data_IF_815792611732
#
_entry.id   IF_815792611732
#
_cell.length_a   1.000
_cell.length_b   1.000
_cell.length_c   1.000
_cell.angle_alpha   90.00
_cell.angle_beta   90.00
_cell.angle_gamma   90.00
#
_symmetry.space_group_name_H-M   'P 1'
#
loop_
_entity.id
_entity.type
_entity.pdbx_description
1 polymer ?
#
# COMPACT_ATOMS: atom_id res chain seq x y z
N UNK A 1 -1.94 12.23 32.18
CA UNK A 1 -2.57 11.28 31.23
C UNK A 1 -3.94 11.52 30.65
N UNK A 2 -4.92 11.75 31.31
CA UNK A 2 -6.41 12.23 30.69
C UNK A 2 -6.44 13.19 29.46
N UNK A 3 -5.36 14.18 29.30
CA UNK A 3 -4.96 15.09 28.67
C UNK A 3 -4.71 14.81 26.96
N UNK A 4 -3.75 13.63 27.20
CA UNK A 4 -3.14 13.08 26.16
C UNK A 4 -3.88 12.08 25.59
N UNK A 5 -4.86 11.67 26.28
CA UNK A 5 -5.70 10.48 25.79
C UNK A 5 -6.95 11.47 25.12
N UNK A 6 -7.65 12.95 25.41
CA UNK A 6 -8.45 13.10 24.62
C UNK A 6 -8.16 13.94 23.57
N UNK A 7 -6.41 14.61 23.44
CA UNK A 7 -6.02 14.43 22.13
C UNK A 7 -5.88 13.52 20.88
N UNK A 8 -5.62 12.55 21.28
CA UNK A 8 -5.74 11.24 20.40
C UNK A 8 -7.19 10.93 20.16
N UNK A 9 -7.93 11.07 20.79
CA UNK A 9 -9.28 10.86 19.96
C UNK A 9 -9.84 11.44 19.35
N UNK A 10 -9.64 13.03 19.59
CA UNK A 10 -9.70 14.36 18.46
C UNK A 10 -8.91 14.05 17.48
N UNK A 11 -7.77 13.75 17.48
CA UNK A 11 -7.08 12.90 16.02
C UNK A 11 -7.52 11.90 15.27
N UNK A 12 -8.16 11.22 16.22
CA UNK A 12 -9.67 10.11 15.57
C UNK A 12 -9.79 10.49 14.27
N UNK A 13 -11.11 11.75 15.34
CA UNK A 13 -12.48 12.04 15.00
C UNK A 13 -11.97 12.84 13.68
N UNK A 14 -10.48 14.03 13.80
CA UNK A 14 -10.13 14.96 12.35
C UNK A 14 -10.11 14.08 11.26
N UNK A 15 -9.26 13.21 11.50
CA UNK A 15 -9.05 11.88 10.63
C UNK A 15 -9.93 11.32 9.74
N UNK A 16 -11.14 10.93 10.36
CA UNK A 16 -12.24 10.65 9.81
C UNK A 16 -12.96 11.17 9.20
N UNK A 17 -12.65 12.68 9.54
CA UNK A 17 -13.53 13.77 8.89
C UNK A 17 -12.61 14.07 7.47
N UNK A 18 -11.35 14.39 7.65
CA UNK A 18 -10.34 14.80 6.92
C UNK A 18 -10.43 13.75 5.37
N UNK A 19 -10.86 12.01 5.77
CA UNK A 19 -10.53 11.56 4.65
C UNK A 19 -12.13 11.03 4.48
N UNK A 20 -13.49 11.23 5.03
CA UNK A 20 -14.90 11.64 4.44
C UNK A 20 -14.93 12.86 3.31
N UNK A 21 -14.07 14.26 3.73
CA UNK A 21 -13.99 15.63 3.09
C UNK A 21 -13.25 14.62 1.68
N UNK A 22 -12.32 14.18 1.74
CA UNK A 22 -11.23 13.91 0.82
C UNK A 22 -12.07 13.15 0.24
N UNK A 23 -12.77 12.35 0.36
CA UNK A 23 -13.25 10.94 -0.40
C UNK A 23 -14.51 11.59 -1.51
N UNK A 24 -15.31 12.75 -0.61
CA UNK A 24 -16.57 13.52 -1.08
C UNK A 24 -15.89 14.46 -2.08
N UNK A 25 -14.84 15.08 -1.88
CA UNK A 25 -14.46 15.74 -2.84
C UNK A 25 -14.06 15.41 -4.41
N UNK A 26 -12.85 13.88 -4.02
CA UNK A 26 -12.99 13.33 -5.21
C UNK A 26 -13.37 11.94 -5.59
N UNK A 27 -14.62 11.82 -5.21
CA UNK A 27 -15.38 10.83 -5.28
C UNK A 27 -16.70 11.59 -6.28
N UNK A 28 -16.47 11.72 -7.64
CA UNK A 28 -17.34 12.37 -8.82
C UNK A 28 -18.47 11.45 -8.51
N UNK A 29 -19.78 11.18 -8.62
CA UNK A 29 -20.44 10.58 -8.71
C UNK A 29 -20.97 8.86 -9.08
N UNK A 30 -19.69 8.79 -9.79
CA UNK A 30 -19.41 6.93 -9.94
C UNK A 30 -18.84 6.07 -8.70
N UNK A 31 -19.74 5.25 -8.27
CA UNK A 31 -18.99 4.09 -7.87
C UNK A 31 -17.29 3.56 -8.16
N UNK A 32 -16.82 3.66 -7.52
CA UNK A 32 -15.47 3.09 -7.04
C UNK A 32 -15.55 1.72 -7.69
N UNK A 33 -16.12 0.95 -8.06
CA UNK A 33 -16.10 -0.63 -8.64
C UNK A 33 -16.95 -0.75 -9.39
N UNK A 34 -17.48 0.57 -10.76
CA UNK A 34 -18.19 0.04 -11.61
C UNK A 34 -17.52 -0.76 -12.12
N UNK A 35 -17.74 -1.89 -12.39
CA UNK A 35 -17.00 -3.08 -13.46
C UNK A 35 -17.69 -2.62 -14.82
N UNK A 36 -16.86 -2.55 -15.88
CA UNK A 36 -17.26 -2.48 -16.85
C UNK A 36 -17.86 -3.85 -18.01
N UNK A 37 -17.79 -4.68 -16.97
CA UNK A 37 -18.41 -6.17 -17.12
C UNK A 37 -19.64 -6.15 -16.48
N UNK A 38 -20.79 -6.48 -17.61
CA UNK A 38 -22.26 -6.73 -17.15
C UNK A 38 -22.39 -7.81 -16.27
N UNK A 39 -21.87 -8.51 -15.28
CA UNK A 39 -21.68 -9.73 -14.81
C UNK A 39 -22.22 -9.44 -12.89
N UNK A 40 -23.52 -9.99 -12.64
CA UNK A 40 -23.17 -10.19 -10.98
C UNK A 40 -22.96 -11.22 -10.42
N UNK A 41 -21.66 -10.92 -9.77
CA UNK A 41 -20.56 -11.95 -9.09
C UNK A 41 -21.76 -12.30 -7.61
N UNK A 42 -21.35 -13.60 -7.99
CA UNK A 42 -22.22 -14.22 -6.55
C UNK A 42 -21.32 -14.78 -5.85
N UNK A 43 -21.58 -14.99 -4.46
CA UNK A 43 -20.30 -15.53 -3.65
C UNK A 43 -21.20 -16.97 -3.51
N UNK A 44 -20.97 -18.20 -4.08
CA UNK A 44 -21.12 -19.40 -3.62
C UNK A 44 -20.82 -20.58 -2.79
N UNK A 45 -21.27 -21.64 -2.28
CA UNK A 45 -20.44 -22.65 -1.49
C UNK A 45 -20.89 -24.04 -2.46
N UNK A 46 -20.12 -24.81 -2.93
CA UNK A 46 -20.07 -25.55 -3.81
C UNK A 46 -20.75 -27.14 -2.66
N UNK A 47 -21.68 -27.28 -3.05
CA UNK A 47 -22.71 -28.69 -2.66
C UNK A 47 -22.41 -30.36 -3.22
N UNK A 48 -21.98 -30.27 -4.49
CA UNK A 48 -21.42 -31.50 -4.93
C UNK A 48 -21.25 -31.34 -6.27
N UNK A 49 -19.91 -32.08 -6.74
CA UNK A 49 -19.94 -31.77 -8.30
C UNK A 49 -20.52 -33.15 -8.89
N UNK A 50 -21.74 -32.62 -10.52
CA UNK A 50 -22.21 -33.48 -11.09
C UNK A 50 -21.46 -34.36 -12.13
N UNK A 51 -20.50 -33.43 -12.75
CA UNK A 51 -20.66 -34.13 -13.95
C UNK A 51 -18.58 -33.66 -14.47
N UNK A 52 -17.76 -34.26 -14.80
CA UNK A 52 -16.30 -33.94 -14.71
C UNK A 52 -16.22 -34.50 -16.23
N UNK A 53 -16.00 -33.72 -17.96
CA UNK A 53 -15.82 -34.09 -18.96
C UNK A 53 -14.93 -33.59 -18.89
N UNK A 54 -14.31 -34.31 -19.67
CA UNK A 54 -12.10 -34.30 -20.47
C UNK A 54 -12.78 -34.30 -22.14
N UNK A 55 -12.62 -33.60 -22.79
CA UNK A 55 -12.38 -33.45 -24.17
C UNK A 55 -10.52 -33.38 -24.34
N UNK A 56 -10.54 -34.15 -25.37
CA UNK A 56 -9.56 -34.25 -26.13
C UNK A 56 -9.56 -33.86 -27.16
N UNK A 57 -9.30 -32.80 -27.72
CA UNK A 57 -9.09 -31.55 -28.94
C UNK A 57 -7.70 -31.95 -29.35
N UNK A 58 -7.62 -32.77 -30.35
CA UNK A 58 -6.37 -33.09 -31.16
C UNK A 58 -4.90 -33.03 -30.70
N UNK A 59 -4.93 -33.86 -29.75
CA UNK A 59 -3.49 -34.42 -29.37
C UNK A 59 -2.39 -34.46 -28.61
N UNK A 60 -2.77 -33.12 -28.00
CA UNK A 60 -1.95 -32.57 -26.94
C UNK A 60 -2.80 -31.63 -25.96
N UNK A 61 -3.80 -30.66 -26.43
CA UNK A 61 -5.07 -29.97 -25.09
C UNK A 61 -6.22 -30.64 -24.55
N UNK A 62 -5.69 -31.20 -23.30
CA UNK A 62 -7.06 -31.66 -22.33
C UNK A 62 -7.39 -30.84 -22.11
N UNK A 63 -9.13 -30.43 -22.36
CA UNK A 63 -10.07 -29.07 -21.55
C UNK A 63 -10.89 -30.68 -20.68
N UNK A 64 -10.81 -29.64 -19.97
CA UNK A 64 -11.71 -30.41 -18.53
C UNK A 64 -12.84 -29.27 -17.89
N UNK A 65 -14.09 -29.54 -18.43
CA UNK A 65 -15.35 -29.45 -18.17
C UNK A 65 -16.01 -30.00 -16.70
N UNK A 66 -15.80 -28.90 -16.16
CA UNK A 66 -16.79 -29.49 -14.40
C UNK A 66 -18.01 -28.44 -14.50
N UNK A 67 -19.01 -29.67 -14.19
CA UNK A 67 -20.50 -29.08 -13.81
C UNK A 67 -20.57 -29.59 -12.73
N UNK A 68 -21.29 -28.73 -11.66
CA UNK A 68 -21.48 -28.95 -10.50
C UNK A 68 -22.58 -27.79 -9.59
N UNK A 69 -23.37 -27.94 -8.72
CA UNK A 69 -24.38 -27.41 -8.10
C UNK A 69 -23.62 -26.63 -6.52
N UNK A 70 -23.77 -25.52 -7.05
CA UNK A 70 -23.56 -24.41 -5.77
C UNK A 70 -24.41 -24.11 -4.92
N UNK A 71 -24.56 -23.48 -3.72
CA UNK A 71 -25.56 -22.50 -3.02
C UNK A 71 -25.24 -20.87 -3.10
N UNK A 72 -26.14 -20.50 -3.46
CA UNK A 72 -25.77 -18.86 -3.04
C UNK A 72 -26.07 -18.25 -1.74
N UNK A 73 -24.80 -18.09 -1.28
CA UNK A 73 -24.80 -17.37 0.04
C UNK A 73 -25.14 -15.93 0.15
N UNK A 74 -25.16 -15.10 -0.84
CA UNK A 74 -24.90 -13.99 -1.21
C UNK A 74 -25.89 -13.43 -1.95
N UNK A 75 -26.75 -12.19 -1.76
CA UNK A 75 -27.59 -11.24 -2.87
C UNK A 75 -28.94 -11.92 -2.62
N UNK A 76 -29.59 -11.30 -3.98
CA UNK A 76 -31.49 -11.69 -4.18
C UNK A 76 -31.05 -13.25 -4.21
N UNK A 77 -30.40 -13.90 -4.53
CA UNK A 77 -30.53 -15.34 -5.30
C UNK A 77 -30.09 -16.15 -3.40
N UNK A 78 -29.81 -15.96 -2.29
CA UNK A 78 -29.63 -16.55 -1.64
C UNK A 78 -30.47 -17.84 -1.09
N UNK A 79 -29.48 -18.73 -1.12
CA UNK A 79 -30.48 -20.13 -0.70
C UNK A 79 -30.49 -21.04 -1.97
N UNK A 80 -30.69 -20.15 -2.72
CA UNK A 80 -31.02 -20.80 -4.16
C UNK A 80 -29.24 -21.97 -4.80
N UNK A 81 -30.11 -22.59 -5.23
CA UNK A 81 -29.25 -23.97 -5.95
C UNK A 81 -28.57 -23.70 -7.14
N UNK A 82 -27.23 -23.18 -7.82
CA UNK A 82 -27.17 -22.53 -9.18
C UNK A 82 -26.47 -23.76 -9.86
N UNK A 83 -26.46 -24.16 -11.26
CA UNK A 83 -25.91 -25.04 -11.63
C UNK A 83 -24.41 -24.22 -12.39
N UNK A 84 -23.42 -24.44 -11.99
CA UNK A 84 -21.95 -23.83 -12.05
C UNK A 84 -21.09 -24.49 -13.23
N UNK A 85 -20.57 -23.59 -13.91
CA UNK A 85 -19.59 -24.74 -15.26
C UNK A 85 -18.38 -24.11 -14.64
N UNK A 86 -17.82 -25.09 -14.74
CA UNK A 86 -15.67 -24.54 -14.56
C UNK A 86 -15.01 -25.14 -16.15
N UNK A 87 -14.72 -24.54 -16.45
CA UNK A 87 -13.78 -24.76 -17.99
C UNK A 87 -12.07 -24.72 -17.49
N UNK A 88 -11.75 -25.56 -17.65
CA UNK A 88 -9.94 -25.82 -17.10
C UNK A 88 -9.18 -26.44 -18.50
N UNK A 89 -8.33 -25.13 -18.90
CA UNK A 89 -7.41 -26.14 -19.87
C UNK A 89 -6.45 -26.58 -19.51
N UNK A 90 -6.39 -27.82 -19.20
CA UNK A 90 -4.99 -28.58 -18.74
C UNK A 90 -3.58 -28.15 -19.61
N UNK A 91 -3.66 -28.16 -20.65
CA UNK A 91 -2.68 -27.34 -21.69
C UNK A 91 -1.90 -26.68 -20.98
N UNK A 92 -1.76 -25.53 -20.10
CA UNK A 92 -1.30 -25.11 -19.16
C UNK A 92 -0.33 -25.97 -17.90
N UNK A 93 0.46 -25.76 -17.87
CA UNK A 93 1.25 -25.99 -16.34
C UNK A 93 0.54 -25.83 -15.29
N UNK A 94 -0.26 -25.13 -15.49
CA UNK A 94 -0.76 -24.04 -14.09
C UNK A 94 -2.28 -24.13 -14.56
N UNK A 95 -2.98 -25.47 -14.13
CA UNK A 95 -4.61 -25.18 -14.37
C UNK A 95 -5.00 -24.67 -12.45
N UNK A 96 -6.12 -24.10 -12.93
CA UNK A 96 -7.07 -23.80 -11.67
C UNK A 96 -7.18 -25.63 -10.63
N UNK A 97 -7.02 -25.24 -9.73
CA UNK A 97 -7.60 -26.45 -8.97
C UNK A 97 -9.13 -26.48 -9.14
N UNK A 98 -9.12 -28.12 -9.51
CA UNK A 98 -10.61 -28.23 -9.51
C UNK A 98 -11.71 -27.99 -8.50
N UNK A 99 -12.75 -27.87 -8.76
CA UNK A 99 -14.11 -27.77 -7.32
C UNK A 99 -13.70 -28.92 -6.50
N UNK A 100 -13.99 -28.71 -5.30
CA UNK A 100 -14.57 -29.72 -4.66
C UNK A 100 -15.66 -29.46 -3.28
N UNK A 101 -16.47 -30.31 -2.65
CA UNK A 101 -17.39 -29.95 -1.88
C UNK A 101 -17.15 -29.14 -0.57
N UNK A 102 -17.91 -28.28 -0.94
CA UNK A 102 -17.62 -27.28 0.10
C UNK A 102 -16.95 -26.26 0.31
N UNK A 103 -16.22 -26.10 -1.23
CA UNK A 103 -15.40 -24.59 -1.72
C UNK A 103 -16.08 -23.79 -1.44
N UNK A 104 -15.52 -22.57 -1.04
CA UNK A 104 -16.64 -21.14 -1.13
C UNK A 104 -15.42 -20.50 -2.48
N UNK A 105 -16.56 -20.13 -3.45
CA UNK A 105 -16.35 -19.74 -4.74
C UNK A 105 -17.18 -18.35 -5.36
N UNK A 106 -16.63 -17.65 -5.58
CA UNK A 106 -17.21 -16.28 -6.90
C UNK A 106 -17.71 -17.16 -7.92
N UNK A 107 -19.04 -16.77 -8.29
CA UNK A 107 -19.76 -17.72 -9.84
C UNK A 107 -20.30 -16.19 -10.07
N UNK A 108 -19.47 -16.09 -11.66
CA UNK A 108 -20.06 -15.14 -12.86
C UNK A 108 -21.74 -15.51 -13.54
N UNK A 109 -22.37 -14.46 -13.52
CA UNK A 109 -23.42 -14.31 -14.51
C UNK A 109 -23.41 -13.62 -15.77
N UNK A 110 -23.25 -15.00 -16.58
CA UNK A 110 -24.13 -14.09 -17.95
C UNK A 110 -25.29 -14.24 -18.27
N UNK A 111 -25.52 -13.39 -19.17
CA UNK A 111 -26.97 -13.57 -19.28
C UNK A 111 -27.14 -13.34 -20.62
N UNK A 112 -27.31 -14.38 -21.70
CA UNK A 112 -27.80 -14.35 -23.22
C UNK A 112 -28.85 -14.66 -23.49
N UNK A 113 -29.95 -13.68 -23.88
CA UNK A 113 -31.18 -14.20 -24.41
C UNK A 113 -32.47 -14.78 -23.63
N UNK A 114 -32.12 -14.40 -22.34
CA UNK A 114 -33.34 -15.09 -21.34
C UNK A 114 -32.56 -16.12 -20.31
N UNK A 115 -31.83 -16.63 -21.25
CA UNK A 115 -31.26 -18.07 -20.00
C UNK A 115 -29.76 -17.14 -19.16
N UNK A 116 -30.13 -17.25 -17.64
CA UNK A 116 -28.51 -17.07 -17.09
C UNK A 116 -27.72 -17.86 -16.69
N UNK A 117 -26.54 -18.16 -17.27
CA UNK A 117 -25.82 -18.93 -17.15
C UNK A 117 -24.64 -18.23 -16.11
N UNK A 118 -23.94 -19.42 -15.65
CA UNK A 118 -23.31 -19.24 -14.11
C UNK A 118 -21.80 -20.32 -14.56
N UNK A 119 -20.46 -19.18 -14.34
CA UNK A 119 -19.40 -19.84 -14.59
C UNK A 119 -18.53 -19.26 -13.52
N UNK A 120 -17.86 -20.85 -13.33
CA UNK A 120 -16.45 -20.36 -11.93
C UNK A 120 -15.99 -19.11 -12.66
N UNK A 121 -15.64 -17.99 -11.44
CA UNK A 121 -14.90 -17.09 -11.74
C UNK A 121 -13.69 -17.36 -10.93
N UNK A 122 -13.97 -17.15 -9.31
CA UNK A 122 -12.66 -17.72 -8.62
C UNK A 122 -12.77 -17.97 -6.93
N UNK A 123 -11.84 -18.93 -6.40
CA UNK A 123 -12.10 -19.03 -5.13
C UNK A 123 -12.27 -17.89 -3.96
N UNK A 124 -12.76 -17.89 -2.91
CA UNK A 124 -12.86 -16.84 -2.15
C UNK A 124 -11.57 -16.88 -1.23
N UNK A 125 -10.74 -16.45 -1.35
CA UNK A 125 -9.52 -16.16 -0.58
C UNK A 125 -9.82 -15.28 0.63
N UNK A 126 -10.80 -14.35 0.74
CA UNK A 126 -11.03 -13.27 1.90
C UNK A 126 -10.86 -13.73 3.08
N UNK A 127 -11.86 -14.52 2.78
CA UNK A 127 -11.97 -15.11 4.31
C UNK A 127 -10.58 -15.99 5.28
N UNK A 128 -9.67 -16.47 5.02
CA UNK A 128 -8.62 -16.86 5.60
C UNK A 128 -7.89 -15.51 5.64
N UNK A 129 -7.97 -15.25 4.57
CA UNK A 129 -7.21 -13.80 4.99
C UNK A 129 -7.52 -12.39 5.76
N UNK A 130 -8.92 -12.72 6.08
CA UNK A 130 -9.36 -11.74 7.43
C UNK A 130 -9.07 -12.56 8.41
N UNK A 131 -8.98 -13.88 8.58
CA UNK A 131 -8.67 -14.80 10.02
C UNK A 131 -6.61 -14.25 9.98
N UNK A 132 -6.15 -14.15 9.11
CA UNK A 132 -4.83 -13.89 9.40
C UNK A 132 -4.68 -12.17 9.68
N UNK A 133 -5.32 -11.58 9.46
CA UNK A 133 -5.54 -9.94 9.73
C UNK A 133 -6.23 -9.74 10.88
N UNK A 134 -7.01 -11.27 11.58
CA UNK A 134 -7.35 -10.48 12.56
C UNK A 134 -6.41 -11.30 13.75
N UNK A 135 -6.11 -12.21 13.94
CA UNK A 135 -4.73 -12.43 14.37
C UNK A 135 -3.76 -11.88 14.57
N UNK A 136 -3.42 -10.97 13.20
CA UNK A 136 -2.07 -9.98 13.37
C UNK A 136 -2.38 -8.52 14.50
N UNK A 137 -3.55 -8.75 14.30
CA UNK A 137 -4.21 -7.15 15.16
C UNK A 137 -3.85 -7.91 16.34
N UNK A 138 -4.84 -9.04 16.79
CA UNK A 138 -4.72 -9.20 18.11
C UNK A 138 -3.10 -9.91 18.72
N UNK A 139 -1.81 -9.90 18.54
CA UNK A 139 -0.73 -10.25 18.51
C UNK A 139 -0.24 -8.72 18.74
N UNK A 140 -0.29 -7.84 17.91
CA UNK A 140 -0.09 -6.33 18.15
C UNK A 140 -1.07 -5.50 19.47
N UNK A 141 -2.08 -5.94 19.95
CA UNK A 141 -2.20 -5.54 20.69
C UNK A 141 -1.96 -6.08 21.99
N UNK A 142 -1.95 -7.75 21.74
CA UNK A 142 -1.44 -8.33 23.00
C UNK A 142 0.17 -8.11 23.52
N UNK A 143 0.56 -7.77 22.63
CA UNK A 143 2.00 -7.44 22.82
C UNK A 143 2.28 -5.93 23.27
N UNK A 144 1.52 -5.07 22.82
CA UNK A 144 1.60 -3.63 22.74
C UNK A 144 0.56 -2.75 23.29
N UNK A 145 -0.24 -3.76 23.96
CA UNK A 145 -1.55 -2.94 24.89
C UNK A 145 -1.87 -1.68 24.25
N UNK A 146 -2.19 -0.90 24.94
CA UNK A 146 -2.86 0.63 24.26
C UNK A 146 -2.09 0.86 23.15
N UNK A 147 -1.21 1.04 23.14
CA UNK A 147 -0.16 1.41 22.25
C UNK A 147 -0.86 0.17 20.83
N UNK A 148 -0.84 -0.76 20.72
CA UNK A 148 -1.22 -1.88 19.67
C UNK A 148 -2.78 -1.36 18.89
N UNK A 149 -3.64 -0.90 20.02
CA UNK A 149 -4.56 -0.57 19.23
C UNK A 149 -4.42 0.71 19.06
N UNK A 150 -3.82 1.85 19.05
CA UNK A 150 -3.69 3.00 18.37
C UNK A 150 -2.97 2.63 17.33
N UNK A 151 -1.87 1.45 16.81
CA UNK A 151 -1.48 1.21 16.03
C UNK A 151 -2.15 0.48 14.86
N UNK A 152 -2.71 -0.24 15.16
CA UNK A 152 -3.88 -1.03 14.68
C UNK A 152 -5.17 -0.10 13.75
N UNK A 153 -5.21 1.14 14.52
CA UNK A 153 -6.56 1.83 14.11
C UNK A 153 -6.10 2.64 13.22
N UNK A 154 -4.10 3.37 13.42
CA UNK A 154 -3.57 4.11 11.98
C UNK A 154 -3.52 3.65 11.25
N UNK A 155 -2.95 1.96 10.96
CA UNK A 155 -2.80 1.50 10.32
C UNK A 155 -3.99 0.96 8.80
N UNK A 156 -5.46 1.04 9.91
CA UNK A 156 -6.58 1.74 9.39
C UNK A 156 -6.96 2.40 8.74
N UNK A 157 -6.43 3.52 9.20
CA UNK A 157 -6.56 4.99 8.49
C UNK A 157 -5.70 5.11 7.36
N UNK A 158 -4.46 4.24 7.24
CA UNK A 158 -3.51 4.57 5.89
C UNK A 158 -4.05 4.10 5.08
N UNK A 159 -4.37 2.57 5.20
CA UNK A 159 -4.90 1.80 4.34
C UNK A 159 -6.33 2.73 3.18
N UNK A 160 -7.69 3.36 4.97
CA UNK A 160 -8.45 3.86 3.92
C UNK A 160 -8.09 5.50 3.21
N UNK A 161 -7.23 5.71 3.56
CA UNK A 161 -6.44 6.89 2.67
C UNK A 161 -5.86 6.60 1.32
N UNK A 162 -5.13 5.26 0.95
CA UNK A 162 -4.78 4.71 0.03
C UNK A 162 -6.07 4.31 -1.06
N UNK A 163 -7.04 3.58 -0.45
CA UNK A 163 -8.14 2.58 -0.98
C UNK A 163 -9.11 3.45 -1.24
N UNK A 164 -9.96 4.82 -0.39
CA UNK A 164 -10.49 5.32 -0.46
C UNK A 164 -10.49 7.22 -1.15
N UNK A 165 -9.18 7.52 -1.04
CA UNK A 165 -8.67 8.66 -1.33
C UNK A 165 -7.45 8.95 -2.32
N UNK A 166 -6.48 8.16 -2.18
CA UNK A 166 -5.52 8.33 -3.44
C UNK A 166 -5.81 7.39 -4.54
N UNK A 167 -6.57 6.38 -4.55
CA UNK A 167 -7.17 5.49 -6.31
C UNK A 167 -7.91 5.97 -6.63
N UNK A 168 -9.12 6.30 -5.88
CA UNK A 168 -10.33 7.44 -6.36
C UNK A 168 -9.74 8.78 -6.93
N UNK A 169 -9.01 9.35 -6.43
CA UNK A 169 -8.28 10.71 -7.19
C UNK A 169 -7.54 10.37 -8.38
N UNK A 170 -6.91 9.50 -8.97
CA UNK A 170 -6.05 8.37 -9.91
C UNK A 170 -7.33 8.30 -11.22
N UNK A 171 -7.97 7.71 -10.51
CA UNK A 171 -9.14 7.30 -11.86
C UNK A 171 -9.96 8.66 -12.05
N UNK A 172 -10.72 9.33 -11.01
CA UNK A 172 -11.29 10.48 -11.22
C UNK A 172 -10.54 12.13 -12.45
N UNK A 173 -8.94 11.33 -12.64
CA UNK A 173 -8.15 12.23 -13.24
C UNK A 173 -7.79 13.38 -12.99
N UNK A 174 -7.65 13.36 -11.38
CA UNK A 174 -6.65 14.18 -10.68
C UNK A 174 -5.73 14.35 -10.66
N UNK A 175 -4.58 15.36 -10.27
CA UNK A 175 -3.07 15.72 -10.28
C UNK A 175 -2.60 14.26 -9.14
N UNK A 176 -2.28 13.39 -10.00
CA UNK A 176 -1.68 12.13 -8.70
C UNK A 176 -0.89 12.70 -8.03
N UNK A 177 0.56 13.45 -9.03
CA UNK A 177 1.96 14.19 -7.77
C UNK A 177 1.11 15.23 -6.43
N UNK A 178 -0.13 15.42 -6.80
CA UNK A 178 -0.69 16.41 -5.50
C UNK A 178 -0.91 15.86 -4.38
N UNK A 179 -2.28 14.33 -5.14
CA UNK A 179 -2.88 13.85 -4.07
C UNK A 179 -1.92 13.07 -3.31
N UNK A 180 -0.70 12.11 -4.48
CA UNK A 180 0.28 11.43 -3.55
C UNK A 180 0.83 11.83 -2.36
N UNK A 181 1.34 13.35 -2.57
CA UNK A 181 2.16 14.33 -1.49
C UNK A 181 0.69 14.34 -0.37
N UNK A 182 -0.16 14.82 -0.65
CA UNK A 182 -0.92 15.34 0.14
C UNK A 182 -1.50 13.67 1.18
N UNK A 183 -1.51 12.74 0.77
CA UNK A 183 -1.85 11.50 1.22
C UNK A 183 -0.81 10.92 2.21
N UNK A 184 0.18 11.34 1.87
CA UNK A 184 1.71 10.59 2.25
C UNK A 184 2.03 11.83 3.98
N UNK A 185 1.47 13.30 3.58
CA UNK A 185 1.72 14.30 4.44
C UNK A 185 0.89 14.25 5.82
N UNK A 186 -1.02 13.37 4.93
CA UNK A 186 -1.52 12.93 6.04
C UNK A 186 -1.60 11.78 6.56
N UNK A 187 -1.04 10.63 6.05
CA UNK A 187 -0.06 9.44 6.32
C UNK A 187 0.42 9.65 8.17
N UNK A 188 1.55 10.44 7.56
CA UNK A 188 2.13 10.74 8.64
C UNK A 188 2.06 11.59 9.45
N UNK A 189 1.04 12.76 9.13
CA UNK A 189 0.33 13.71 10.70
C UNK A 189 -0.28 12.55 11.20
N UNK A 190 -1.34 12.04 10.72
CA UNK A 190 -2.29 11.37 11.50
C UNK A 190 -1.47 10.17 12.19
N UNK A 191 -1.15 9.27 11.53
CA UNK A 191 -0.13 8.29 12.19
C UNK A 191 0.83 8.69 13.73
N UNK A 192 1.45 9.64 13.08
CA UNK A 192 2.30 10.38 14.60
C UNK A 192 1.68 10.75 15.29
N UNK A 193 0.75 11.60 15.18
CA UNK A 193 -0.45 12.42 16.49
C UNK A 193 -1.61 10.64 17.06
N UNK A 194 -1.84 10.07 16.52
CA UNK A 194 -2.21 8.79 16.86
C UNK A 194 -1.37 7.63 18.10
N UNK A 195 -0.37 7.58 16.98
CA UNK A 195 0.85 6.84 18.16
C UNK A 195 1.41 7.44 19.55
N UNK A 196 2.02 8.62 18.95
CA UNK A 196 2.91 9.58 19.83
C UNK A 196 2.12 10.26 20.08
N UNK A 197 0.39 10.88 20.07
CA UNK A 197 0.25 12.12 20.70
C UNK A 197 0.77 13.51 20.28
N UNK A 198 -0.05 14.48 20.32
CA UNK A 198 0.81 15.66 20.20
C UNK A 198 1.84 16.29 20.88
N UNK A 199 3.06 15.91 20.73
CA UNK A 199 4.15 16.37 21.27
C UNK A 199 5.14 16.78 20.41
N UNK A 200 6.42 17.30 20.85
CA UNK A 200 7.58 17.95 20.13
C UNK A 200 7.97 17.30 19.48
N UNK A 201 8.25 15.89 20.22
CA UNK A 201 8.81 14.74 19.12
C UNK A 201 8.42 14.55 18.15
N UNK A 202 6.78 14.25 18.41
CA UNK A 202 5.98 14.00 17.10
C UNK A 202 6.22 14.71 15.49
N UNK A 203 6.46 16.40 16.50
CA UNK A 203 6.82 17.36 15.98
C UNK A 203 7.91 17.17 14.97
N UNK A 204 8.92 17.16 15.77
CA UNK A 204 10.11 17.23 15.00
C UNK A 204 10.14 16.20 13.90
N UNK A 205 9.86 14.75 14.35
CA UNK A 205 9.62 13.73 13.40
C UNK A 205 8.42 13.96 12.26
N UNK A 206 7.46 14.56 12.26
CA UNK A 206 6.27 14.65 11.01
C UNK A 206 7.36 15.92 9.98
N UNK A 207 8.10 17.21 10.93
CA UNK A 207 8.51 17.72 9.73
C UNK A 207 9.83 17.20 9.13
N UNK A 208 10.59 15.84 9.84
CA UNK A 208 11.64 14.96 9.02
C UNK A 208 11.52 14.15 8.30
N UNK A 209 9.95 13.66 8.55
CA UNK A 209 9.74 12.71 7.52
C UNK A 209 8.58 13.55 6.19
N UNK A 210 7.84 14.53 6.32
CA UNK A 210 7.84 15.05 5.42
C UNK A 210 8.63 15.43 4.24
N UNK A 211 9.64 15.83 5.10
CA UNK A 211 11.13 16.24 3.89
C UNK A 211 11.68 15.19 3.83
N UNK A 212 11.87 14.44 4.31
CA UNK A 212 12.40 12.97 3.60
C UNK A 212 11.96 12.78 2.24
N UNK A 213 10.67 12.80 2.29
CA UNK A 213 9.47 12.09 1.66
C UNK A 213 9.65 12.77 0.58
N UNK A 214 9.29 14.30 0.41
CA UNK A 214 9.94 15.79 -0.63
C UNK A 214 11.16 15.18 -1.23
N UNK A 215 12.00 14.68 -0.24
CA UNK A 215 13.40 14.31 -1.11
C UNK A 215 13.46 13.49 -1.95
N UNK A 216 12.65 12.03 -1.74
CA UNK A 216 13.01 10.90 -2.36
C UNK A 216 11.92 11.37 -3.82
N UNK A 217 11.09 12.51 -3.43
CA UNK A 217 10.10 12.76 -4.92
C UNK A 217 10.66 13.71 -6.04
N UNK A 218 11.55 14.31 -5.16
CA UNK A 218 12.40 14.94 -6.08
C UNK A 218 13.24 14.53 -6.54
N UNK A 219 13.83 13.47 -6.39
CA UNK A 219 14.74 12.79 -6.66
C UNK A 219 14.54 11.55 -8.10
N UNK A 220 13.07 11.13 -8.26
CA UNK A 220 12.15 10.66 -9.20
C UNK A 220 11.74 11.55 -10.21
N UNK A 221 11.57 12.76 -9.82
CA UNK A 221 11.09 13.67 -10.82
C UNK A 221 12.82 13.90 -11.75
N UNK A 222 13.52 14.08 -10.74
CA UNK A 222 15.09 14.18 -11.37
C UNK A 222 15.21 13.13 -12.11
N UNK A 223 15.20 11.93 -11.83
CA UNK A 223 15.36 10.62 -12.67
C UNK A 223 14.96 10.48 -13.37
N UNK A 224 13.38 10.68 -13.82
CA UNK A 224 12.47 10.38 -14.86
C UNK A 224 12.67 11.42 -16.23
N UNK A 225 13.39 12.06 -16.14
CA UNK A 225 14.22 13.03 -17.01
C UNK A 225 15.11 12.08 -17.72
N UNK A 226 16.19 11.29 -16.77
CA UNK A 226 17.13 10.72 -17.66
C UNK A 226 17.04 9.91 -18.31
N UNK A 227 16.14 8.96 -17.49
CA UNK A 227 16.03 7.59 -18.09
C UNK A 227 14.59 7.11 -18.94
N UNK A 228 14.01 8.16 -19.03
CA UNK A 228 12.88 8.38 -20.50
C UNK A 228 11.61 7.28 -20.08
N UNK A 229 11.32 7.28 -19.05
CA UNK A 229 10.18 6.34 -18.83
C UNK A 229 9.44 7.03 -19.30
N UNK A 230 8.40 5.83 -19.54
CA UNK A 230 7.37 5.99 -19.89
C UNK A 230 6.02 5.39 -19.60
N UNK A 231 6.21 4.69 -18.63
CA UNK A 231 5.62 4.26 -17.21
C UNK A 231 4.88 2.50 -17.52
N UNK A 232 5.04 2.10 -19.09
CA UNK A 232 4.94 0.66 -19.17
C UNK A 232 5.21 0.13 -19.10
N UNK A 233 4.89 -0.39 -17.23
CA UNK A 233 5.93 -1.12 -16.77
C UNK A 233 5.43 -2.74 -16.84
N UNK A 234 3.70 -3.23 -16.67
CA UNK A 234 2.93 -4.06 -17.41
C UNK A 234 1.93 -4.20 -17.98
N UNK A 235 1.26 -5.23 -18.45
CA UNK A 235 -0.11 -5.45 -18.84
C UNK A 235 -0.71 -4.73 -18.73
N UNK A 236 -1.21 -4.38 -17.51
CA UNK A 236 -2.37 -3.96 -16.62
C UNK A 236 -2.13 -2.44 -17.19
N UNK A 237 -0.72 -2.00 -17.35
CA UNK A 237 -0.58 -0.49 -17.58
C UNK A 237 -1.41 -0.28 -18.98
N UNK A 238 -1.16 -0.87 -19.88
CA UNK A 238 -2.05 -0.60 -21.16
C UNK A 238 -3.29 -0.97 -21.35
N UNK A 239 -4.16 -2.10 -20.19
CA UNK A 239 -5.73 -1.89 -19.91
C UNK A 239 -5.86 -0.54 -19.49
N UNK A 240 -5.09 0.16 -18.49
CA UNK A 240 -5.67 1.45 -17.69
C UNK A 240 -5.97 2.52 -18.60
N UNK A 241 -4.77 2.46 -19.71
CA UNK A 241 -4.84 3.56 -21.03
C UNK A 241 -6.38 3.03 -21.53
N UNK A 242 -6.60 1.82 -21.88
CA UNK A 242 -7.72 1.34 -22.86
C UNK A 242 -8.92 1.96 -21.83
N UNK A 243 -9.19 1.38 -20.79
CA UNK A 243 -10.53 1.94 -20.08
C UNK A 243 -10.37 3.30 -19.64
N UNK A 244 -9.47 4.39 -20.42
CA UNK A 244 -9.79 5.96 -19.93
C UNK A 244 -9.54 6.22 -20.75
N UNK A 245 -9.87 6.22 -22.21
CA UNK A 245 -9.27 6.74 -23.70
C UNK A 245 -9.64 7.89 -23.73
N UNK A 246 -10.38 9.01 -23.13
CA UNK A 246 -10.95 10.43 -23.40
C UNK A 246 -10.04 11.23 -22.28
N UNK A 247 -9.62 10.64 -21.00
CA UNK A 247 -8.62 11.47 -20.26
C UNK A 247 -7.24 10.07 -19.50
N UNK A 248 -6.72 9.89 -20.52
CA UNK A 248 -5.57 8.65 -20.03
C UNK A 248 -4.68 9.58 -19.07
N UNK A 249 -5.06 7.71 -18.10
CA UNK A 249 -4.10 8.80 -16.96
C UNK A 249 -2.59 8.41 -17.03
N UNK A 250 -2.17 9.34 -16.28
CA UNK A 250 -0.52 9.46 -16.32
C UNK A 250 0.19 8.04 -15.83
N UNK A 251 0.79 7.30 -16.44
CA UNK A 251 1.68 6.30 -15.58
C UNK A 251 2.65 6.92 -14.98
N UNK A 252 3.23 7.46 -15.82
CA UNK A 252 4.63 8.00 -15.08
C UNK A 252 4.43 8.65 -13.63
N UNK A 253 3.17 9.65 -13.62
CA UNK A 253 2.89 9.81 -11.79
C UNK A 253 2.70 8.77 -11.44
N UNK A 254 1.74 7.91 -11.84
CA UNK A 254 1.77 6.33 -11.09
C UNK A 254 3.18 5.99 -10.24
N UNK A 255 3.69 5.69 -10.85
CA UNK A 255 5.43 5.36 -10.94
C UNK A 255 6.05 6.27 -9.48
N UNK A 256 5.54 7.67 -9.79
CA UNK A 256 6.12 8.40 -8.66
C UNK A 256 5.38 8.51 -7.39
N UNK A 257 3.45 8.42 -7.47
CA UNK A 257 2.61 7.61 -6.12
C UNK A 257 3.49 6.45 -5.31
N UNK A 258 3.73 5.16 -6.33
CA UNK A 258 4.38 3.96 -6.14
C UNK A 258 5.38 4.67 -4.81
N UNK A 259 6.69 4.98 -5.68
CA UNK A 259 7.65 5.15 -4.73
C UNK A 259 7.79 5.93 -3.44
N UNK A 260 7.01 6.95 -2.98
CA UNK A 260 6.67 7.77 -2.05
C UNK A 260 6.14 7.14 -1.15
N UNK A 261 4.62 6.50 -1.71
CA UNK A 261 3.74 5.84 -0.90
C UNK A 261 4.67 5.12 -0.06
N UNK A 262 4.93 3.97 -1.08
CA UNK A 262 6.21 2.66 -0.22
C UNK A 262 7.44 3.49 0.84
N UNK A 263 7.97 4.28 0.07
CA UNK A 263 8.90 4.47 1.00
C UNK A 263 8.31 5.72 2.57
N UNK A 264 7.14 6.34 2.64
CA UNK A 264 7.08 6.74 3.63
C UNK A 264 6.93 6.17 4.96
N UNK A 265 6.85 4.98 5.19
CA UNK A 265 6.79 3.99 5.97
C UNK A 265 8.57 4.05 6.81
N UNK A 266 8.74 3.68 5.88
CA UNK A 266 10.63 3.64 6.29
C UNK A 266 11.48 4.90 6.37
N UNK A 267 10.73 6.12 6.59
CA UNK A 267 10.98 7.84 6.29
C UNK A 267 10.57 8.05 7.84
N UNK A 268 10.00 7.57 7.62
CA UNK A 268 8.75 7.70 9.11
C UNK A 268 9.24 7.18 10.45
N UNK A 269 9.69 5.98 10.33
CA UNK A 269 10.36 5.09 11.28
C UNK A 269 11.62 5.72 11.59
N UNK A 270 12.62 6.14 10.75
CA UNK A 270 13.70 6.76 10.43
C UNK A 270 13.56 7.54 11.59
N UNK A 271 13.07 8.96 10.92
CA UNK A 271 12.26 10.35 11.89
C UNK A 271 11.86 9.90 12.97
N UNK A 272 10.86 9.09 13.36
CA UNK A 272 10.56 9.48 14.90
C UNK A 272 11.85 8.31 15.66
N UNK A 273 12.35 7.50 15.36
CA UNK A 273 13.31 6.93 16.20
C UNK A 273 14.15 8.19 16.46
N UNK A 274 15.21 9.03 15.45
CA UNK A 274 16.10 10.14 15.61
C UNK A 274 15.54 11.12 16.84
N UNK A 275 14.23 11.09 16.06
CA UNK A 275 13.50 12.50 17.20
C UNK A 275 13.48 12.00 18.71
N UNK A 276 12.83 10.69 18.55
CA UNK A 276 12.56 10.40 20.38
C UNK A 276 14.00 10.19 20.64
N UNK A 277 15.23 9.31 20.39
CA UNK A 277 16.69 9.23 21.00
C UNK A 277 16.81 10.69 21.28
N UNK A 278 17.57 11.68 20.28
CA UNK A 278 17.59 12.49 20.58
C UNK A 278 16.58 13.61 21.61
N UNK A 279 15.55 13.46 22.01
CA UNK A 279 14.43 14.19 23.17
C UNK A 279 15.26 13.55 24.43
N UNK A 280 15.02 12.51 24.35
CA UNK A 280 15.79 11.48 25.60
C UNK A 280 16.72 12.19 26.07
N UNK A 281 17.73 12.03 24.93
CA UNK A 281 19.22 13.04 25.21
C UNK A 281 19.22 14.12 25.75
N UNK A 282 18.46 15.34 25.20
CA UNK A 282 17.72 16.51 25.64
C UNK A 282 17.37 16.25 27.10
N UNK A 283 16.73 15.72 27.44
CA UNK A 283 16.23 15.71 29.06
C UNK A 283 17.06 15.16 29.85
N UNK A 284 18.09 14.43 29.43
CA UNK A 284 19.05 14.01 30.39
C UNK A 284 20.33 15.07 30.19
N UNK A 285 20.96 15.81 29.11
CA UNK A 285 21.81 16.40 29.35
C UNK A 285 21.23 18.02 28.68
N UNK A 286 20.46 18.56 29.64
CA UNK A 286 20.03 19.49 29.61
C UNK A 286 20.52 21.16 28.55
N UNK A 287 22.00 20.86 28.75
CA UNK A 287 23.41 22.20 28.47
C UNK A 287 23.70 21.71 27.08
N UNK A 288 23.57 20.68 26.49
CA UNK A 288 23.81 19.83 25.58
C UNK A 288 23.65 21.11 24.04
N UNK A 289 24.90 21.16 23.20
CA UNK A 289 24.96 22.57 22.48
C UNK A 289 24.28 21.33 21.06
N UNK A 290 23.69 22.85 19.94
CA UNK A 290 22.66 22.10 19.18
C UNK A 290 23.58 21.31 18.44
N UNK A 291 24.75 21.94 17.90
CA UNK A 291 25.34 20.88 16.76
C UNK A 291 26.35 19.51 17.54
N UNK A 292 25.84 19.28 18.92
CA UNK A 292 26.57 17.97 19.94
C UNK A 292 25.29 17.29 19.57
N UNK A 293 24.24 17.36 19.72
CA UNK A 293 22.82 17.06 19.83
C UNK A 293 22.61 16.62 18.49
N UNK A 294 22.96 17.22 17.28
CA UNK A 294 22.98 17.05 15.40
C UNK A 294 23.86 16.12 15.47
N UNK A 295 24.90 16.23 15.60
CA UNK A 295 26.13 14.61 15.68
C UNK A 295 25.87 13.57 16.12
N UNK A 296 24.55 13.64 16.98
CA UNK A 296 24.32 12.33 18.68
C UNK A 296 23.28 12.00 17.44
N UNK A 297 22.10 12.95 16.84
CA UNK A 297 21.56 12.24 15.83
C UNK A 297 22.11 11.60 14.44
N UNK A 298 22.94 12.49 13.79
CA UNK A 298 23.75 11.28 12.92
C UNK A 298 24.27 9.61 13.44
N UNK A 299 24.93 10.10 14.54
CA UNK A 299 25.54 8.61 14.99
C UNK A 299 24.55 7.47 15.15
N UNK A 300 23.71 7.86 15.63
CA UNK A 300 22.75 7.14 16.31
C UNK A 300 21.84 6.59 14.79
N UNK A 301 21.80 7.38 13.76
CA UNK A 301 20.86 7.13 12.93
C UNK A 301 21.68 6.18 11.61
N UNK A 302 23.14 6.44 11.71
CA UNK A 302 24.08 5.33 10.84
C UNK A 302 23.94 4.01 11.12
N UNK A 303 23.66 4.36 12.92
CA UNK A 303 23.76 2.60 13.37
C UNK A 303 22.77 1.89 12.76
N UNK A 304 21.13 2.90 12.26
CA UNK A 304 20.06 2.04 11.59
C UNK A 304 19.88 1.74 9.95
N UNK A 305 20.26 3.01 9.79
CA UNK A 305 20.60 2.98 8.59
C UNK A 305 20.86 1.68 7.48
N UNK A 306 22.02 1.38 7.83
CA UNK A 306 22.74 0.24 7.04
C UNK A 306 21.30 -1.50 7.21
N UNK A 307 21.23 -1.38 8.05
CA UNK A 307 19.97 -2.31 8.50
C UNK A 307 18.62 -2.32 8.24
N UNK A 308 18.20 -0.67 7.62
CA UNK A 308 16.78 -0.57 7.19
C UNK A 308 16.94 -0.05 5.79
N UNK A 309 17.64 0.21 5.19
CA UNK A 309 18.35 0.40 3.45
C UNK A 309 17.93 -0.92 2.91
N UNK A 310 18.90 -2.41 3.70
CA UNK A 310 18.84 -3.38 3.22
C UNK A 310 17.32 -4.25 3.15
N UNK A 311 16.86 -3.97 4.33
CA UNK A 311 15.36 -4.24 4.45
C UNK A 311 14.37 -3.71 3.21
N UNK A 312 14.71 -2.61 3.07
CA UNK A 312 13.66 -2.07 1.62
C UNK A 312 14.21 -2.42 0.76
N UNK A 313 15.26 -2.33 0.30
CA UNK A 313 15.77 -2.90 -0.75
C UNK A 313 15.41 -4.75 -1.23
N UNK A 314 15.33 -5.12 0.01
CA UNK A 314 14.97 -6.56 -0.02
C UNK A 314 13.87 -6.81 -0.18
N UNK A 315 12.64 -6.25 0.63
CA UNK A 315 11.61 -6.15 0.22
C UNK A 315 10.80 -5.77 -1.51
N UNK A 316 12.02 -4.71 -1.91
CA UNK A 316 11.29 -4.30 -3.30
C UNK A 316 12.09 -5.59 -4.38
N UNK A 317 13.14 -6.20 -4.27
CA UNK A 317 13.29 -7.40 -4.95
C UNK A 317 12.53 -8.53 -4.86
N UNK A 318 11.97 -9.35 -3.43
CA UNK A 318 11.01 -9.89 -3.35
C UNK A 318 9.66 -9.96 -4.10
N UNK A 319 8.82 -8.43 -3.60
CA UNK A 319 8.27 -8.41 -4.78
C UNK A 319 8.48 -8.51 -5.74
N UNK A 320 9.18 -8.23 -6.69
CA UNK A 320 9.51 -8.46 -8.11
C UNK A 320 9.75 -9.53 -8.65
N UNK A 321 10.44 -10.27 -7.49
CA UNK A 321 11.21 -11.52 -8.41
C UNK A 321 10.68 -12.21 -9.53
N UNK A 322 9.51 -12.06 -9.06
CA UNK A 322 8.43 -13.26 -10.03
C UNK A 322 8.84 -13.01 -11.81
N UNK A 323 8.61 -11.65 -11.78
CA UNK A 323 8.91 -10.63 -13.29
C UNK A 323 10.35 -10.74 -13.27
N UNK A 324 11.40 -10.43 -12.38
CA UNK A 324 12.83 -10.54 -12.74
C UNK A 324 13.13 -11.65 -13.27
N UNK A 325 12.87 -12.69 -12.47
CA UNK A 325 13.06 -14.72 -13.17
C UNK A 325 12.52 -14.65 -14.76
N UNK A 326 11.29 -13.69 -14.60
CA UNK A 326 10.54 -13.86 -15.88
C UNK A 326 11.74 -13.63 -17.45
N UNK A 327 11.96 -12.10 -16.68
CA UNK A 327 12.70 -11.42 -17.82
C UNK A 327 14.15 -12.10 -18.24
N UNK A 328 14.69 -12.37 -16.75
CA UNK A 328 15.98 -13.37 -17.04
C UNK A 328 16.19 -14.52 -18.16
N UNK A 329 15.06 -15.46 -17.90
CA UNK A 329 14.59 -16.60 -18.46
C UNK A 329 14.62 -16.42 -20.03
N UNK A 330 13.54 -15.34 -20.49
CA UNK A 330 13.33 -14.86 -22.01
C UNK A 330 14.88 -14.21 -22.24
N UNK A 331 15.49 -13.60 -21.88
CA UNK A 331 16.44 -12.30 -22.36
C UNK A 331 18.07 -13.20 -22.19
N UNK A 332 18.67 -13.14 -23.44
CA UNK A 332 19.88 -13.74 -23.30
C UNK A 332 21.16 -12.91 -22.75
N UNK A 333 21.14 -11.94 -22.67
CA UNK A 333 22.06 -10.69 -22.54
C UNK A 333 21.56 -9.56 -21.27
N UNK A 334 22.21 -9.72 -19.89
CA UNK A 334 21.72 -8.91 -18.83
C UNK A 334 21.80 -7.79 -18.99
N UNK A 335 22.72 -6.79 -20.40
CA UNK A 335 22.29 -5.44 -20.64
C UNK A 335 20.66 -5.33 -20.95
N UNK A 336 19.78 -6.03 -21.70
CA UNK A 336 18.65 -5.60 -22.29
C UNK A 336 17.80 -6.05 -21.27
N UNK A 337 18.03 -7.04 -20.00
CA UNK A 337 16.91 -6.89 -18.81
C UNK A 337 17.37 -5.85 -17.65
N UNK A 338 18.47 -5.67 -17.89
CA UNK A 338 18.77 -4.26 -16.72
C UNK A 338 18.01 -2.87 -17.40
N UNK A 339 17.89 -2.63 -18.54
CA UNK A 339 17.39 -1.74 -19.33
C UNK A 339 16.05 -1.76 -19.57
N UNK A 340 14.74 -3.07 -19.18
CA UNK A 340 13.92 -3.36 -19.39
C UNK A 340 13.45 -2.16 -18.38
N UNK A 341 11.94 -1.35 -18.96
CA UNK A 341 11.99 -0.42 -17.65
C UNK A 341 10.86 -0.31 -16.82
N UNK A 342 10.37 -1.77 -16.75
CA UNK A 342 10.09 -2.61 -15.36
C UNK A 342 11.46 -2.96 -14.38
N UNK A 343 12.06 -3.12 -14.80
CA UNK A 343 13.18 -3.30 -14.29
C UNK A 343 14.20 -2.33 -13.60
N UNK A 344 14.31 -1.06 -14.22
CA UNK A 344 14.69 0.05 -14.04
C UNK A 344 14.02 1.07 -13.13
N UNK A 345 12.45 0.86 -12.68
CA UNK A 345 11.41 1.22 -11.91
C UNK A 345 11.51 0.37 -10.86
N UNK A 346 11.65 -1.05 -10.81
CA UNK A 346 12.29 -1.18 -9.26
C UNK A 346 13.35 -0.88 -8.60
N UNK A 347 14.39 -0.62 -9.49
CA UNK A 347 15.67 0.01 -8.75
C UNK A 347 15.50 1.26 -8.40
N UNK A 348 14.52 1.60 -9.43
CA UNK A 348 14.56 3.66 -8.87
C UNK A 348 13.60 3.37 -7.81
N UNK A 349 12.57 2.11 -7.39
CA UNK A 349 12.26 2.63 -6.24
C UNK A 349 12.80 2.27 -5.24
N UNK A 350 13.71 1.38 -5.20
CA UNK A 350 14.72 0.40 -3.86
C UNK A 350 15.38 1.99 -3.91
N UNK A 351 16.18 2.43 -4.64
CA UNK A 351 17.12 3.46 -4.56
C UNK A 351 16.50 5.05 -4.24
N UNK A 352 15.29 5.77 -5.10
CA UNK A 352 14.96 6.71 -4.32
C UNK A 352 14.07 6.92 -2.97
N UNK A 353 13.49 5.57 -2.73
CA UNK A 353 13.43 5.56 -1.10
C UNK A 353 14.10 5.34 -0.09
N UNK A 354 15.45 4.64 -0.46
CA UNK A 354 16.93 4.44 0.14
C UNK A 354 17.06 6.05 0.36
N UNK A 355 17.41 6.19 -0.72
CA UNK A 355 18.02 7.49 -0.64
C UNK A 355 17.10 8.86 0.23
N UNK A 356 16.08 8.73 0.25
CA UNK A 356 14.87 9.66 0.88
C UNK A 356 14.87 9.39 2.23
N UNK A 357 15.03 7.85 2.83
CA UNK A 357 15.08 7.57 3.80
C UNK A 357 16.94 8.06 4.51
N UNK A 358 17.52 8.21 3.66
CA UNK A 358 19.05 8.50 4.25
C UNK A 358 19.09 10.02 4.52
N UNK A 359 18.40 10.67 3.49
CA UNK A 359 18.43 12.47 3.44
C UNK A 359 17.39 12.74 4.90
N UNK A 360 16.43 12.18 5.50
CA UNK A 360 15.98 11.88 6.20
C UNK A 360 16.35 12.25 7.81
N UNK A 361 17.57 11.67 7.73
CA UNK A 361 18.77 11.52 9.20
C UNK A 361 18.95 12.86 9.11
N UNK A 362 19.83 13.64 8.37
CA UNK A 362 20.53 14.50 8.64
C UNK A 362 19.13 15.80 8.74
N UNK A 363 18.23 15.68 8.08
CA UNK A 363 17.10 16.35 7.78
C UNK A 363 16.61 16.67 9.49
N UNK A 364 15.89 15.18 10.05
CA UNK A 364 15.51 15.67 11.13
C UNK A 364 16.29 15.66 12.27
N UNK A 365 17.51 15.16 12.09
CA UNK A 365 18.77 16.15 12.94
C UNK A 365 18.53 17.18 13.20
N UNK A 366 18.86 18.04 12.52
CA UNK A 366 18.75 19.54 12.36
C UNK A 366 17.59 19.71 12.57
N UNK A 367 16.59 19.79 12.48
CA UNK A 367 15.04 19.85 13.18
C UNK A 367 14.59 19.99 14.59
N UNK A 368 15.27 18.93 15.01
CA UNK A 368 15.00 18.33 16.52
C UNK A 368 16.50 19.13 17.55
N UNK A 369 17.56 19.41 16.32
CA UNK A 369 18.13 20.02 17.28
C UNK A 369 17.70 21.56 16.95
N UNK A 370 17.62 22.17 16.17
CA UNK A 370 16.56 23.53 16.70
C UNK A 370 15.54 23.95 17.30
N UNK A 371 14.43 22.84 16.91
CA UNK A 371 13.53 22.97 17.99
C UNK A 371 13.96 22.88 19.59
N UNK A 372 14.04 21.98 19.99
CA UNK A 372 14.86 21.87 21.16
C UNK A 372 15.63 22.31 21.89
N UNK A 373 16.05 22.94 20.79
CA UNK A 373 16.92 24.11 21.78
C UNK A 373 15.97 25.29 21.84
N UNK A 374 14.74 25.88 21.35
CA UNK A 374 14.12 26.88 21.27
C UNK A 374 12.87 26.70 22.22
N UNK A 375 12.77 25.47 22.62
CA UNK A 375 11.89 24.93 23.61
C UNK A 375 12.45 25.43 25.17
N UNK A 376 13.47 25.30 25.28
CA UNK A 376 14.41 25.39 26.33
C UNK A 376 14.53 26.90 26.86
N UNK A 377 14.50 28.09 25.98
CA UNK A 377 14.88 29.11 25.98
C UNK A 377 13.95 30.01 26.97
N UNK A 378 12.55 29.11 26.25
CA UNK A 378 10.86 29.73 26.64
C UNK A 378 11.06 28.95 28.32
N UNK A 379 11.18 28.09 28.59
CA UNK A 379 10.89 27.70 29.78
C UNK A 379 12.07 28.46 30.96
N UNK A 380 13.03 29.00 30.67
CA UNK A 380 14.11 29.84 31.08
C UNK A 380 13.48 31.11 31.18
N UNK A 381 12.66 31.65 30.44
CA UNK A 381 12.03 33.43 30.61
C UNK A 381 10.98 32.77 31.36
N UNK A 382 10.31 31.96 31.23
CA UNK A 382 9.19 32.12 32.15
C UNK A 382 9.26 31.64 33.65
N UNK A 383 10.20 31.42 34.19
CA UNK A 383 11.16 31.16 35.36
C UNK A 383 11.61 32.58 36.01
N UNK A 384 11.94 33.41 35.09
CA UNK A 384 12.16 34.72 35.51
C UNK A 384 10.96 36.07 35.90
#
# INVERSE_FOLDING_TARGET
>A
MKRQSVYQVVAVIVSALLILFAYLYVADSGTIFKGTMDGETVKCRVIRVTDVKTDNVSGENEFVTVTFKAQALNTVLRGKTLEVVQEMDKSYVFCPKQVEQGDEILVESYGNGGETQYYFGDYVRITPLLWLLVVFCILIIVFSRLQGLKTVVSLGFTCLSVFVVLIPAILNGHNIYFWSITVCVFITVMTLSIISGFNVKALCAGIGCVCGVLCSGLIVLIMDKFLNMTGLLEEESVYLIQLYPDNPINLKAIIFAMIIVGAVGAVMDVSMSISSSLYELRIKSPDIAPKELMKSGFTIGRDMMGTMANTLVLAYIGSSLTSVLLLVAYNANIEQVINKEMIVAEILQALAGSLGMLLTLPLTSAVCAAIYYRVKEKKSDASC
#
